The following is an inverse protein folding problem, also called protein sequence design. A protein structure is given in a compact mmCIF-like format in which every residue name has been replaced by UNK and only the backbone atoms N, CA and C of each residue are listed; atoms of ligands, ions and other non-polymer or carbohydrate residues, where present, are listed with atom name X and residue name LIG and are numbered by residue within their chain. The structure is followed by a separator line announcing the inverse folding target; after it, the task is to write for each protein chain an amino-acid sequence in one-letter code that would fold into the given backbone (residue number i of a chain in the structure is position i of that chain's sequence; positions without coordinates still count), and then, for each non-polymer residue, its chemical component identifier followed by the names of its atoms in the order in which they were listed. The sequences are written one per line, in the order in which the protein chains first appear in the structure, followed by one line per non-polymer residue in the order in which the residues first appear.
data_IF_045453583244
#
_entry.id   IF_045453583244
#
_cell.length_a   1.000
_cell.length_b   1.000
_cell.length_c   1.000
_cell.angle_alpha   90.00
_cell.angle_beta   90.00
_cell.angle_gamma   90.00
#
_symmetry.space_group_name_H-M   'P 1'
#
loop_
_entity.id
_entity.type
_entity.pdbx_description
1 polymer ?
#
# COMPACT_ATOMS: atom_id res chain seq x y z
N UNK A 1 -15.43 5.64 -8.51
CA UNK A 1 -13.81 6.54 -7.83
C UNK A 1 -13.09 6.11 -7.19
N UNK A 2 -11.36 5.69 -8.17
CA UNK A 2 -10.57 4.94 -7.92
C UNK A 2 -10.04 5.58 -6.13
N UNK A 3 -9.46 4.37 -5.71
CA UNK A 3 -9.30 4.30 -4.21
C UNK A 3 -8.01 5.18 -3.33
N UNK A 4 -6.95 5.73 -4.82
CA UNK A 4 -5.91 6.71 -4.51
C UNK A 4 -6.35 7.85 -3.88
N UNK A 5 -7.80 8.32 -4.61
CA UNK A 5 -8.41 9.41 -4.10
C UNK A 5 -9.01 9.60 -2.41
N UNK A 6 -9.05 8.57 -1.75
CA UNK A 6 -9.21 8.80 -0.66
C UNK A 6 -7.66 9.70 0.24
N UNK A 7 -6.69 9.75 -0.30
CA UNK A 7 -5.77 9.95 0.13
C UNK A 7 -5.28 11.67 -0.44
N UNK A 8 -4.91 12.72 0.95
CA UNK A 8 -4.55 13.87 0.57
C UNK A 8 -3.47 13.92 -0.66
N UNK A 9 -3.84 15.04 -1.85
CA UNK A 9 -3.01 15.06 -2.86
C UNK A 9 -1.58 15.38 -2.55
N UNK A 10 -0.94 15.36 -1.71
CA UNK A 10 0.79 15.48 -1.80
C UNK A 10 0.81 14.42 -1.48
N UNK A 11 0.21 13.25 -1.12
CA UNK A 11 0.61 11.68 -0.90
C UNK A 11 0.41 10.98 -1.83
N UNK A 12 -0.75 11.41 -2.65
CA UNK A 12 -1.36 10.66 -3.69
C UNK A 12 -0.38 11.20 -4.96
N UNK A 13 0.28 12.08 -5.33
CA UNK A 13 1.82 12.72 -5.91
C UNK A 13 2.96 12.25 -5.56
N UNK A 14 3.09 11.51 -4.64
CA UNK A 14 4.21 10.72 -4.31
C UNK A 14 4.27 9.22 -4.37
N UNK A 15 3.53 9.05 -4.77
CA UNK A 15 3.49 7.15 -5.23
C UNK A 15 3.63 6.88 -6.70
N UNK A 16 4.26 5.78 -7.05
CA UNK A 16 3.98 5.29 -8.54
C UNK A 16 3.11 4.76 -8.79
N UNK A 17 2.02 5.68 -9.18
CA UNK A 17 0.79 5.13 -9.60
C UNK A 17 1.37 4.79 -11.46
N UNK A 18 2.24 4.81 -12.17
CA UNK A 18 2.61 4.32 -13.20
C UNK A 18 2.67 2.95 -13.06
N UNK A 19 3.76 2.62 -12.44
CA UNK A 19 3.91 1.20 -12.35
C UNK A 19 3.10 0.56 -11.29
N UNK A 20 1.80 1.23 -10.21
CA UNK A 20 1.72 0.66 -9.16
C UNK A 20 -0.26 0.68 -9.27
N UNK A 21 -0.75 0.23 -8.84
CA UNK A 21 -2.40 -0.06 -8.47
C UNK A 21 -2.85 0.52 -7.18
N UNK A 22 -3.43 0.91 -6.52
CA UNK A 22 -3.82 1.11 -5.45
C UNK A 22 -4.96 0.26 -5.23
N UNK A 23 -4.81 -0.77 -4.12
CA UNK A 23 -5.18 -1.78 -3.70
C UNK A 23 -6.53 -1.45 -2.89
N UNK A 24 -5.78 -0.91 -1.25
CA UNK A 24 -6.31 -0.50 0.02
C UNK A 24 -5.67 1.07 0.32
N UNK A 25 -6.21 1.42 0.82
CA UNK A 25 -5.98 2.81 1.63
C UNK A 25 -6.64 2.38 3.57
N UNK A 26 -6.04 2.65 4.40
CA UNK A 26 -5.76 1.71 5.85
C UNK A 26 -5.41 3.67 6.14
N UNK A 27 -6.74 4.07 7.15
CA UNK A 27 -6.38 5.05 7.50
C UNK A 27 -5.87 5.21 9.08
N UNK A 28 -4.66 4.71 9.42
CA UNK A 28 -4.18 4.52 11.08
C UNK A 28 -4.77 5.72 11.95
N UNK A 29 -3.89 6.76 12.10
CA UNK A 29 -4.27 8.56 11.65
C UNK A 29 -4.98 9.03 10.79
N UNK A 30 -5.24 10.04 10.95
CA UNK A 30 -5.80 11.11 9.84
C UNK A 30 -4.53 11.96 8.98
N UNK A 31 -3.26 11.45 9.42
CA UNK A 31 -2.25 12.01 8.78
C UNK A 31 -1.52 10.80 8.18
N UNK A 32 -0.95 9.65 8.55
CA UNK A 32 -0.65 8.94 7.94
C UNK A 32 -1.15 7.67 7.64
N UNK A 33 -1.54 7.82 6.55
CA UNK A 33 -2.28 6.79 5.62
C UNK A 33 -1.45 5.10 5.43
N UNK A 34 -1.45 4.26 5.72
CA UNK A 34 -0.72 3.11 4.86
C UNK A 34 -1.58 3.03 3.27
N UNK A 35 -0.54 2.50 2.87
CA UNK A 35 -0.80 2.66 0.70
C UNK A 35 -0.45 1.21 0.38
N UNK A 36 -1.72 0.34 0.55
CA UNK A 36 -1.46 -1.03 0.04
C UNK A 36 -1.61 -0.95 -1.76
N UNK A 37 -0.50 -1.42 -2.45
CA UNK A 37 -0.12 -1.23 -3.76
C UNK A 37 -0.19 -2.62 -4.22
N UNK A 38 -0.32 -2.70 -6.06
CA UNK A 38 -0.06 -3.97 -6.36
C UNK A 38 0.45 -3.43 -7.78
N UNK A 39 1.58 -4.22 -7.93
CA UNK A 39 2.70 -3.77 -9.06
C UNK A 39 2.15 -4.75 -10.45
N UNK A 40 1.92 -3.30 -11.69
CA UNK A 40 0.82 -3.52 -12.61
C UNK A 40 1.92 -4.67 -13.81
N UNK A 41 3.52 -4.30 -13.32
CA UNK A 41 4.51 -4.55 -14.19
C UNK A 41 4.54 -6.42 -14.48
N UNK A 42 4.25 -6.93 -15.58
CA UNK A 42 3.95 -8.32 -16.17
C UNK A 42 5.46 -9.34 -15.54
N UNK A 43 6.95 -8.39 -15.51
CA UNK A 43 7.58 -9.09 -14.44
C UNK A 43 8.02 -8.85 -13.00
N UNK A 44 7.48 -8.46 -12.44
CA UNK A 44 7.16 -8.15 -11.26
C UNK A 44 7.38 -9.15 -10.58
N UNK A 45 8.57 -9.82 -9.66
CA UNK A 45 8.64 -10.54 -8.65
C UNK A 45 8.16 -10.46 -7.19
N UNK A 46 8.27 -9.37 -7.23
CA UNK A 46 7.63 -8.16 -5.52
C UNK A 46 6.11 -7.68 -6.09
N UNK A 47 5.16 -8.32 -6.12
CA UNK A 47 3.82 -8.17 -6.60
C UNK A 47 3.20 -7.19 -5.74
N UNK A 48 3.33 -6.56 -3.92
CA UNK A 48 2.76 -6.43 -3.37
C UNK A 48 3.33 -5.10 -2.90
N UNK A 49 3.04 -3.93 -2.61
CA UNK A 49 3.93 -3.05 -1.73
C UNK A 49 3.05 -2.22 -0.87
N UNK A 50 3.37 -2.30 0.71
CA UNK A 50 3.02 -1.41 1.32
C UNK A 50 3.70 -0.04 1.71
N UNK A 51 3.19 1.10 1.72
CA UNK A 51 3.65 2.07 1.84
C UNK A 51 3.23 2.63 2.87
N UNK A 52 4.11 3.45 3.79
CA UNK A 52 3.48 4.48 4.88
C UNK A 52 4.65 5.08 5.34
N UNK A 53 4.54 6.36 5.63
CA UNK A 53 5.29 7.19 5.65
C UNK A 53 6.77 7.55 5.27
N UNK A 54 6.53 7.58 4.10
CA UNK A 54 7.45 7.62 2.83
C UNK A 54 8.57 6.23 2.64
N UNK A 55 8.03 5.24 3.45
CA UNK A 55 8.68 3.92 3.19
C UNK A 55 7.90 2.87 2.47
N UNK A 56 8.13 2.08 1.35
CA UNK A 56 7.94 1.38 0.69
C UNK A 56 8.16 -0.17 1.00
N UNK A 57 7.79 -1.37 1.25
CA UNK A 57 7.86 -2.56 1.79
C UNK A 57 7.41 -3.48 0.74
N UNK A 58 8.02 -4.11 0.40
CA UNK A 58 7.65 -4.91 -0.96
C UNK A 58 7.47 -6.49 -0.37
N UNK A 59 6.77 -7.15 -0.64
CA UNK A 59 6.30 -8.68 -1.16
C UNK A 59 5.93 -9.57 -2.21
N UNK A 60 6.51 -10.42 -2.08
CA UNK A 60 5.39 -11.24 -3.08
C UNK A 60 4.69 -11.97 -3.27
N UNK A 61 3.86 -12.11 -2.09
CA UNK A 61 2.10 -12.32 -2.04
C UNK A 61 1.59 -11.59 -1.09
N UNK A 62 0.25 -11.45 -0.94
CA UNK A 62 -0.60 -10.40 -0.37
C UNK A 62 -0.62 -11.09 0.86
N UNK A 63 -0.50 -12.45 1.39
CA UNK A 63 -0.32 -13.05 2.21
C UNK A 63 0.57 -12.95 3.19
N UNK A 64 1.53 -12.58 2.90
CA UNK A 64 3.07 -11.61 3.48
C UNK A 64 3.05 -10.08 3.46
N UNK A 65 2.21 -9.34 2.88
CA UNK A 65 2.27 -7.90 2.81
C UNK A 65 0.66 -7.79 4.39
N UNK A 66 0.41 -9.03 4.09
CA UNK A 66 -1.01 -8.87 4.87
C UNK A 66 -0.57 -9.59 6.32
N UNK A 67 0.32 -10.62 6.27
CA UNK A 67 1.10 -10.72 7.79
C UNK A 67 1.98 -9.43 8.75
N UNK A 68 2.53 -8.92 7.57
CA UNK A 68 3.42 -7.71 8.06
C UNK A 68 2.77 -6.50 8.53
N UNK A 69 1.49 -6.28 7.76
CA UNK A 69 0.58 -5.06 8.63
C UNK A 69 -0.27 -5.59 9.65
N UNK A 70 -0.22 -7.29 10.00
CA UNK A 70 -0.78 -7.47 11.26
C UNK A 70 0.36 -7.92 12.25
N UNK A 71 1.40 -7.43 11.98
CA UNK A 71 2.35 -7.52 13.01
C UNK A 71 2.77 -6.06 13.30
N UNK A 72 2.54 -4.93 12.67
CA UNK A 72 2.27 -3.92 12.84
C UNK A 72 1.05 -3.10 13.78
N UNK A 73 0.32 -4.20 13.76
CA UNK A 73 -1.08 -3.67 15.06
C UNK A 73 -1.64 -2.69 13.72
N UNK A 74 -1.48 -3.02 12.51
CA UNK A 74 -2.29 -1.61 11.33
C UNK A 74 -3.95 -2.25 10.96
N UNK A 75 -3.98 -3.79 10.51
CA UNK A 75 -5.16 -4.37 10.45
C UNK A 75 -5.51 -5.91 11.67
N UNK A 76 -6.18 -6.32 11.51
CA UNK A 76 -6.61 -7.12 12.58
C UNK A 76 -6.15 -8.71 11.88
N UNK A 77 -5.53 -9.93 12.37
CA UNK A 77 -5.41 -10.89 11.87
C UNK A 77 -7.09 -11.79 11.15
N UNK A 78 -7.29 -11.88 10.07
CA UNK A 78 -8.33 -12.62 9.39
C UNK A 78 -8.62 -13.97 9.86
#
# INVERSE_FOLDING_TARGET
MAIEYQLPWHLRKSLDLVSFEVIRVILLDGLHPVVVMRDKRAGSKRRWCVQYCGSGHYFSTLKAANDYMVTRNWIKAS
#
